data_IF_592807545201
#
_entry.id   IF_592807545201
#
_cell.length_a   1.000
_cell.length_b   1.000
_cell.length_c   1.000
_cell.angle_alpha   90.00
_cell.angle_beta   90.00
_cell.angle_gamma   90.00
#
_symmetry.space_group_name_H-M   'P 1'
#
loop_
_entity.id
_entity.type
_entity.pdbx_description
1 polymer ?
#
# COMPACT_ATOMS: atom_id res chain seq x y z
N UNK A 1 -8.18 2.26 12.91
CA UNK A 1 -7.48 2.00 14.89
C UNK A 1 -6.33 2.78 14.12
N UNK A 2 -5.18 2.93 15.17
CA UNK A 2 -4.18 3.85 15.42
C UNK A 2 -3.17 2.87 15.16
N UNK A 3 -3.00 1.71 14.62
CA UNK A 3 -2.47 0.74 13.90
C UNK A 3 -2.73 0.05 13.14
N UNK A 4 -3.79 0.44 12.19
CA UNK A 4 -4.40 0.11 11.25
C UNK A 4 -3.56 0.35 9.90
N UNK A 5 -2.95 -0.39 9.16
CA UNK A 5 -2.21 -0.09 7.73
C UNK A 5 -3.67 0.74 6.94
N UNK A 6 -2.92 1.79 6.37
CA UNK A 6 -4.10 2.55 5.31
C UNK A 6 -3.49 2.37 3.90
N UNK A 7 -4.29 1.11 2.78
CA UNK A 7 -4.47 1.13 1.52
C UNK A 7 -4.77 2.35 0.68
N UNK A 8 -3.65 2.86 -0.13
CA UNK A 8 -3.91 4.05 -1.24
C UNK A 8 -3.56 3.24 -2.46
N UNK A 9 -4.75 3.54 -3.18
CA UNK A 9 -4.02 3.09 -5.04
C UNK A 9 -3.25 4.49 -5.29
N UNK A 10 -2.34 3.80 -5.46
CA UNK A 10 -0.80 4.95 -6.29
C UNK A 10 -0.67 5.06 -7.31
N UNK A 11 -2.04 4.62 -8.46
CA UNK A 11 -1.98 4.96 -9.94
C UNK A 11 -1.97 6.12 -10.23
N UNK A 12 -2.27 7.02 -9.54
CA UNK A 12 -2.18 8.54 -10.27
C UNK A 12 -1.18 9.68 -9.11
N UNK A 13 -1.33 9.04 -7.97
CA UNK A 13 -0.78 9.69 -6.65
C UNK A 13 0.49 8.84 -6.02
N UNK A 14 1.25 9.65 -5.85
CA UNK A 14 2.46 8.69 -5.15
C UNK A 14 2.16 8.20 -3.53
N UNK A 15 2.77 6.99 -3.00
CA UNK A 15 2.41 6.82 -1.61
C UNK A 15 3.41 7.71 -0.64
N UNK A 16 4.53 8.56 -1.26
CA UNK A 16 5.02 9.50 -0.44
C UNK A 16 4.09 10.80 0.05
N UNK A 17 3.22 11.03 -1.25
CA UNK A 17 2.47 12.07 -1.09
C UNK A 17 1.57 11.97 -1.01
N UNK A 18 0.79 10.72 -0.85
CA UNK A 18 -0.45 10.11 0.00
C UNK A 18 -0.40 10.75 1.53
N UNK A 19 1.17 9.91 2.11
CA UNK A 19 1.12 10.01 3.36
C UNK A 19 1.60 11.29 3.97
N UNK A 20 2.18 11.94 3.33
CA UNK A 20 2.17 13.15 3.86
C UNK A 20 1.18 14.41 4.78
N UNK A 21 -0.44 13.58 4.04
CA UNK A 21 -1.94 13.67 4.09
C UNK A 21 -2.26 13.80 5.67
N UNK A 22 -1.84 12.16 5.96
CA UNK A 22 -1.59 11.88 7.40
C UNK A 22 -1.15 11.70 8.25
N UNK A 23 -1.54 11.78 10.01
CA UNK A 23 -0.71 11.36 10.93
C UNK A 23 -0.35 10.42 10.32
N UNK A 24 0.53 9.65 11.31
CA UNK A 24 1.31 8.36 11.35
C UNK A 24 2.17 7.79 10.05
N UNK A 25 2.32 8.82 9.12
CA UNK A 25 2.52 7.99 7.59
C UNK A 25 3.47 6.91 7.40
N UNK A 26 4.10 6.54 8.35
CA UNK A 26 4.68 5.37 8.39
C UNK A 26 3.73 3.94 7.88
N UNK A 27 2.17 4.12 8.24
CA UNK A 27 1.20 3.08 8.33
C UNK A 27 0.62 2.99 6.51
N UNK A 28 0.74 3.87 5.88
CA UNK A 28 0.50 4.14 4.70
C UNK A 28 1.10 2.81 3.45
N UNK A 29 0.36 2.30 3.02
CA UNK A 29 0.79 1.56 1.62
C UNK A 29 0.31 1.86 0.61
N UNK A 30 0.92 2.62 -0.56
CA UNK A 30 0.20 2.39 -1.83
C UNK A 30 0.32 1.05 -2.70
N UNK A 31 -0.85 0.78 -3.55
CA UNK A 31 -0.71 -0.71 -4.30
C UNK A 31 -1.52 0.20 -5.38
N UNK A 32 -1.37 -0.62 -6.62
CA UNK A 32 -1.36 -0.86 -8.12
C UNK A 32 -2.21 -1.89 -8.30
N UNK A 33 -3.26 -1.69 -9.49
CA UNK A 33 -3.74 -2.98 -10.03
C UNK A 33 -3.53 -2.86 -11.32
N UNK A 34 -3.36 -4.33 -11.92
CA UNK A 34 -3.81 -4.53 -13.42
C UNK A 34 -5.16 -5.06 -13.59
N UNK A 35 -6.04 -4.13 -14.20
CA UNK A 35 -7.08 -4.64 -14.65
C UNK A 35 -7.52 -6.14 -15.68
N UNK A 36 -8.27 -6.95 -15.51
CA UNK A 36 -9.25 -7.42 -14.71
C UNK A 36 -8.88 -8.00 -13.28
N UNK A 37 -9.00 -7.46 -12.14
CA UNK A 37 -9.19 -7.89 -10.91
C UNK A 37 -9.49 -9.52 -10.97
N UNK A 38 -8.56 -10.35 -11.27
CA UNK A 38 -8.71 -11.97 -11.13
C UNK A 38 -8.34 -12.25 -9.64
N UNK A 39 -8.71 -13.25 -9.00
CA UNK A 39 -8.05 -14.03 -7.93
C UNK A 39 -6.24 -14.26 -8.15
N UNK A 40 -5.94 -14.70 -9.04
CA UNK A 40 -4.77 -14.70 -9.69
C UNK A 40 -4.00 -13.33 -10.25
N UNK A 41 -4.58 -12.47 -10.06
CA UNK A 41 -4.55 -11.01 -10.63
C UNK A 41 -2.79 -9.92 -9.66
N UNK A 42 -2.19 -9.21 -10.83
CA UNK A 42 -1.08 -9.02 -10.32
C UNK A 42 -1.56 -7.38 -9.48
N UNK A 43 -0.65 -7.55 -8.46
CA UNK A 43 -1.04 -6.20 -7.54
C UNK A 43 0.21 -6.03 -7.33
N UNK A 44 0.81 -4.54 -7.86
CA UNK A 44 2.52 -4.02 -7.75
C UNK A 44 2.19 -3.55 -5.91
N UNK A 45 3.27 -3.45 -5.03
CA UNK A 45 3.14 -3.12 -3.69
C UNK A 45 3.93 -1.28 -3.79
N UNK A 46 3.35 -0.45 -3.78
CA UNK A 46 4.27 1.40 -3.95
C UNK A 46 5.01 1.39 -2.35
N UNK A 47 6.28 1.28 -2.24
CA UNK A 47 6.42 1.90 -1.07
C UNK A 47 6.84 3.87 -0.88
N UNK A 48 6.36 4.28 0.17
CA UNK A 48 7.06 5.83 0.37
C UNK A 48 8.16 5.58 0.95
N UNK A 49 8.89 6.83 1.27
CA UNK A 49 9.83 6.53 2.55
C UNK A 49 9.61 6.98 3.99
N UNK A 50 9.74 5.77 4.22
CA UNK A 50 9.92 5.33 5.73
C UNK A 50 9.37 4.55 5.93
N UNK A 51 8.58 3.55 4.97
CA UNK A 51 7.20 2.39 5.31
C UNK A 51 7.82 0.96 5.28
N UNK A 52 9.00 0.52 5.73
CA UNK A 52 9.21 -0.89 5.56
C UNK A 52 8.94 -1.85 6.21
N UNK A 53 8.47 -1.46 7.60
CA UNK A 53 7.36 -2.27 8.20
C UNK A 53 6.37 -2.82 7.97
N UNK A 54 5.45 -1.47 7.14
CA UNK A 54 4.23 -1.36 6.69
C UNK A 54 4.21 -2.52 4.78
N UNK A 55 4.96 -2.33 4.26
CA UNK A 55 5.48 -3.31 3.16
C UNK A 55 5.72 -4.39 3.54
N UNK A 56 6.15 -4.59 4.31
CA UNK A 56 6.50 -6.61 4.55
C UNK A 56 5.03 -7.21 4.94
N UNK A 57 4.11 -6.40 5.79
CA UNK A 57 2.92 -6.77 6.21
C UNK A 57 1.80 -6.74 5.06
N UNK A 58 1.98 -5.75 4.37
CA UNK A 58 1.35 -5.65 3.05
C UNK A 58 1.44 -6.72 1.79
N UNK A 59 2.73 -7.06 1.89
CA UNK A 59 3.23 -8.53 0.99
C UNK A 59 2.30 -9.35 1.49
N UNK A 60 2.20 -9.63 2.75
CA UNK A 60 2.14 -11.07 3.19
C UNK A 60 0.28 -10.92 2.89
N UNK A 61 -0.30 -9.65 2.94
CA UNK A 61 -1.60 -9.61 2.18
C UNK A 61 -1.81 -10.24 0.76
N UNK A 62 -0.82 -9.94 0.39
CA UNK A 62 -1.38 -10.11 -1.00
C UNK A 62 -1.07 -11.71 -1.54
N UNK A 63 0.35 -12.06 -0.73
CA UNK A 63 0.74 -13.38 -1.21
C UNK A 63 -0.88 -14.84 -0.26
N UNK A 64 -1.67 -14.04 0.79
CA UNK A 64 -2.74 -14.72 0.78
C UNK A 64 -4.01 -14.58 0.43
N UNK A 65 -4.50 -13.52 -0.84
CA UNK A 65 -5.03 -13.49 -1.41
C UNK A 65 -4.85 -14.27 -2.96
#
# INVERSE_FOLDING_TARGET
>A
PPQALLLTSALATSTTQAAAWVPGPERVVGFGVLPPLKAEGMVEIAAGCNQQASLDASSSLCAAA
#
